data_IF_058523733016
#
_entry.id   IF_058523733016
#
_cell.length_a   1.000
_cell.length_b   1.000
_cell.length_c   1.000
_cell.angle_alpha   90.00
_cell.angle_beta   90.00
_cell.angle_gamma   90.00
#
_symmetry.space_group_name_H-M   'P 1'
#
loop_
_entity.id
_entity.type
_entity.pdbx_description
1 polymer ?
#
# COMPACT_ATOMS: atom_id res chain seq x y z
N UNK A 1 17.42 30.24 18.52
CA UNK A 1 18.65 30.39 18.98
C UNK A 1 19.67 30.00 18.34
N UNK A 2 20.63 30.48 17.76
CA UNK A 2 21.68 29.75 16.98
C UNK A 2 22.79 29.36 18.25
N UNK A 3 23.42 28.51 17.81
CA UNK A 3 24.86 28.08 18.74
C UNK A 3 25.86 29.06 18.97
N UNK A 4 26.19 30.22 17.83
CA UNK A 4 26.92 30.85 18.83
C UNK A 4 26.52 31.41 19.72
N UNK A 5 25.08 32.10 19.48
CA UNK A 5 24.39 32.97 20.28
C UNK A 5 24.29 32.49 21.91
N UNK A 6 23.83 30.84 21.78
CA UNK A 6 23.57 30.03 22.72
C UNK A 6 25.01 29.88 23.98
N UNK A 7 26.37 30.03 23.27
CA UNK A 7 26.98 29.66 23.94
C UNK A 7 27.84 30.97 24.22
N UNK A 8 27.42 32.35 23.61
CA UNK A 8 27.93 33.54 23.86
C UNK A 8 27.76 33.96 25.87
N UNK A 9 29.81 34.26 25.99
CA UNK A 9 29.80 34.82 27.07
C UNK A 9 30.44 35.89 27.32
N UNK A 10 30.11 36.89 27.35
CA UNK A 10 31.31 38.19 27.56
C UNK A 10 31.49 38.72 29.14
N UNK A 11 32.40 38.81 28.95
CA UNK A 11 33.15 39.45 30.42
C UNK A 11 33.90 40.76 30.13
N UNK A 12 33.95 41.65 31.08
CA UNK A 12 34.65 42.69 31.17
C UNK A 12 35.50 43.42 32.32
N UNK A 13 36.57 43.52 32.07
CA UNK A 13 37.50 44.46 33.29
C UNK A 13 37.47 45.44 34.02
N UNK A 14 36.23 46.18 33.06
CA UNK A 14 35.22 47.35 34.07
C UNK A 14 36.62 48.92 33.38
N UNK A 15 37.67 48.32 32.82
CA UNK A 15 38.88 49.40 33.50
C UNK A 15 39.31 49.27 31.18
N UNK A 16 39.62 48.53 30.63
CA UNK A 16 39.72 48.61 28.95
C UNK A 16 39.70 47.42 28.50
N UNK A 17 39.00 46.76 28.70
CA UNK A 17 39.21 45.04 27.96
C UNK A 17 37.84 44.57 27.89
N UNK A 18 37.26 43.88 27.27
CA UNK A 18 36.33 43.45 26.75
C UNK A 18 36.73 41.60 26.18
N UNK A 19 36.79 40.80 26.76
CA UNK A 19 36.27 38.98 26.45
C UNK A 19 35.39 38.41 26.53
N UNK A 20 35.05 37.27 25.46
CA UNK A 20 33.43 36.82 24.66
C UNK A 20 34.18 35.69 24.31
N UNK A 21 33.78 34.42 24.84
CA UNK A 21 33.82 33.15 24.17
C UNK A 21 32.60 32.81 23.80
N UNK A 22 32.93 32.17 22.78
CA UNK A 22 31.42 31.31 22.06
C UNK A 22 32.14 30.41 20.80
N UNK A 23 31.29 29.35 20.64
CA UNK A 23 31.02 28.19 19.86
C UNK A 23 30.40 27.94 19.05
N UNK A 24 30.72 27.82 17.93
CA UNK A 24 30.43 27.22 16.48
C UNK A 24 30.75 25.63 15.64
N UNK A 25 30.01 25.41 15.18
CA UNK A 25 30.20 24.09 14.38
C UNK A 25 31.05 24.00 13.43
N UNK A 26 32.23 23.08 13.14
CA UNK A 26 33.36 23.19 12.48
C UNK A 26 33.06 22.97 11.10
N UNK A 27 32.21 22.29 10.47
CA UNK A 27 31.64 22.24 9.22
C UNK A 27 30.59 23.51 8.87
N UNK A 28 30.10 23.95 9.71
CA UNK A 28 29.51 25.32 9.35
C UNK A 28 30.18 26.42 9.54
N UNK A 29 31.61 26.26 10.17
CA UNK A 29 32.48 27.40 9.65
C UNK A 29 33.49 27.45 8.65
N UNK A 30 34.06 25.85 8.33
CA UNK A 30 34.38 25.66 6.97
C UNK A 30 33.43 25.92 5.50
N UNK A 31 32.17 26.37 5.78
CA UNK A 31 31.45 26.72 4.78
C UNK A 31 30.92 28.38 4.79
N UNK A 32 30.84 28.73 5.53
CA UNK A 32 30.57 30.14 5.54
C UNK A 32 31.20 31.24 7.13
N UNK A 33 31.25 30.29 8.02
CA UNK A 33 32.48 31.17 9.37
C UNK A 33 31.56 32.72 10.00
N UNK A 34 31.49 33.03 11.23
CA UNK A 34 30.75 33.96 11.87
C UNK A 34 31.63 34.38 12.08
N UNK A 35 31.22 36.27 12.47
CA UNK A 35 32.06 37.01 12.58
C UNK A 35 31.00 37.85 14.05
N UNK A 36 31.91 37.83 14.99
CA UNK A 36 31.20 38.33 16.23
C UNK A 36 31.27 40.00 16.26
N UNK A 37 30.37 40.92 16.43
CA UNK A 37 30.23 42.35 16.25
C UNK A 37 29.39 42.63 17.45
N UNK A 38 29.77 43.46 18.13
CA UNK A 38 29.24 44.55 19.35
C UNK A 38 29.39 45.93 19.06
N UNK A 39 27.34 45.99 19.36
CA UNK A 39 27.04 46.98 19.26
C UNK A 39 26.70 48.07 20.53
N UNK A 40 27.45 49.23 20.90
CA UNK A 40 27.17 50.11 21.60
C UNK A 40 25.62 51.04 21.60
N UNK A 41 25.18 51.00 22.81
CA UNK A 41 23.84 51.65 22.92
C UNK A 41 23.83 53.45 22.30
N UNK A 42 25.17 53.57 22.83
CA UNK A 42 25.08 55.17 22.64
C UNK A 42 25.71 55.62 20.99
N UNK A 43 26.63 54.87 20.56
CA UNK A 43 27.46 55.20 18.94
C UNK A 43 26.43 54.52 17.88
N UNK A 44 25.69 53.43 18.35
CA UNK A 44 24.78 52.69 17.52
C UNK A 44 24.88 52.35 16.35
N UNK A 45 26.62 51.97 16.25
CA UNK A 45 27.83 51.40 15.18
C UNK A 45 28.20 49.86 15.28
N UNK A 46 27.95 48.74 14.73
CA UNK A 46 28.43 47.78 14.56
C UNK A 46 30.07 47.74 15.17
N UNK A 47 30.89 47.35 15.51
CA UNK A 47 32.31 46.77 15.77
C UNK A 47 32.67 45.18 15.91
N UNK A 48 33.14 44.81 14.96
CA UNK A 48 33.74 43.56 14.98
C UNK A 48 34.77 43.19 15.72
N UNK A 49 34.33 41.82 16.43
CA UNK A 49 35.42 41.38 17.67
C UNK A 49 36.38 40.85 17.17
N UNK A 50 37.80 40.97 17.62
CA UNK A 50 39.10 40.46 16.79
C UNK A 50 39.01 38.76 17.82
N UNK A 51 38.74 37.94 17.05
CA UNK A 51 38.12 36.24 17.73
C UNK A 51 39.37 35.41 17.29
N UNK A 52 40.10 34.87 18.10
CA UNK A 52 41.29 34.09 17.54
C UNK A 52 40.28 32.35 17.94
N UNK A 53 40.91 31.14 17.05
CA UNK A 53 40.61 29.63 17.79
C UNK A 53 41.50 29.80 18.84
N UNK A 54 40.74 29.08 19.92
CA UNK A 54 41.27 28.29 21.13
C UNK A 54 41.89 27.38 20.79
N UNK A 55 43.25 26.97 21.10
CA UNK A 55 43.66 25.63 20.82
C UNK A 55 44.43 24.82 21.56
N UNK A 56 44.51 25.49 23.13
CA UNK A 56 44.42 24.99 23.92
C UNK A 56 43.82 24.31 25.59
N UNK A 57 43.89 23.23 25.99
CA UNK A 57 43.92 23.05 27.16
C UNK A 57 42.27 23.26 28.38
N UNK A 58 41.38 22.37 27.90
CA UNK A 58 40.38 21.93 29.09
C UNK A 58 40.09 20.96 29.04
N UNK A 59 40.05 19.82 29.35
CA UNK A 59 40.09 18.53 29.93
C UNK A 59 38.07 18.91 30.34
N UNK A 60 37.25 18.65 29.44
CA UNK A 60 35.88 18.40 30.01
C UNK A 60 35.07 18.03 28.70
N UNK A 61 34.41 17.11 28.26
CA UNK A 61 32.93 16.69 27.54
C UNK A 61 32.26 17.29 26.55
N UNK A 62 33.14 18.15 25.42
CA UNK A 62 32.33 18.58 24.22
C UNK A 62 32.87 18.09 23.12
N UNK A 63 32.06 17.59 22.10
CA UNK A 63 32.21 16.68 21.23
C UNK A 63 33.28 17.58 20.30
N UNK A 64 34.13 16.75 19.61
CA UNK A 64 35.45 17.31 18.98
C UNK A 64 35.01 17.91 17.48
N UNK A 65 33.60 18.61 17.68
CA UNK A 65 32.75 18.75 16.30
C UNK A 65 32.39 20.54 16.64
N UNK A 66 32.70 21.19 17.84
CA UNK A 66 32.76 22.85 18.03
C UNK A 66 34.21 23.17 18.32
N UNK A 67 34.07 24.37 16.96
CA UNK A 67 35.18 25.42 17.21
C UNK A 67 34.82 26.48 18.20
N UNK A 68 36.14 26.52 19.47
CA UNK A 68 35.83 27.75 20.36
C UNK A 68 36.69 28.74 19.85
N UNK A 69 35.68 29.94 19.79
CA UNK A 69 36.35 31.37 19.82
C UNK A 69 36.52 32.29 21.19
N UNK A 70 37.80 32.56 21.01
CA UNK A 70 38.02 33.79 22.51
C UNK A 70 38.04 35.28 21.75
N UNK A 71 37.07 36.32 22.05
CA UNK A 71 37.30 37.57 21.03
C UNK A 71 37.48 38.25 22.16
N UNK A 72 38.55 39.31 21.68
CA UNK A 72 39.16 40.34 22.89
C UNK A 72 38.74 42.10 21.92
N UNK A 73 38.48 42.90 22.60
CA UNK A 73 38.28 44.44 22.01
C UNK A 73 38.60 45.09 22.94
N UNK A 74 39.40 46.59 23.25
CA UNK A 74 39.56 47.35 23.82
C UNK A 74 38.59 48.38 23.71
N UNK A 75 37.94 49.05 24.68
CA UNK A 75 36.66 50.03 25.08
C UNK A 75 37.06 50.65 25.85
N UNK A 76 37.21 52.14 25.64
CA UNK A 76 37.79 53.83 26.37
C UNK A 76 36.61 53.93 27.42
N UNK A 77 35.29 53.43 27.50
CA UNK A 77 34.55 53.57 28.30
C UNK A 77 33.50 52.34 28.57
N UNK A 78 33.25 52.77 30.35
CA UNK A 78 32.36 52.22 30.88
C UNK A 78 31.38 52.59 31.49
N UNK A 79 30.15 52.58 31.89
CA UNK A 79 29.01 53.30 32.45
C UNK A 79 27.90 52.56 33.21
N UNK A 80 27.61 52.91 34.01
CA UNK A 80 26.13 52.22 34.58
C UNK A 80 25.18 53.10 33.55
N UNK A 81 24.47 52.11 32.87
CA UNK A 81 23.38 52.11 31.90
C UNK A 81 24.01 52.50 30.55
N UNK A 82 25.08 52.06 30.20
CA UNK A 82 25.83 51.98 28.60
C UNK A 82 25.14 50.07 28.23
N UNK A 83 24.38 49.70 27.91
CA UNK A 83 23.83 48.37 27.11
C UNK A 83 24.65 47.74 25.83
N UNK A 84 25.40 46.85 25.79
CA UNK A 84 26.26 46.39 24.67
C UNK A 84 25.32 45.29 24.27
N UNK A 85 24.91 45.30 22.97
CA UNK A 85 24.50 44.24 22.33
C UNK A 85 25.33 43.67 21.12
N UNK A 86 25.45 42.45 21.49
CA UNK A 86 25.97 41.52 20.73
C UNK A 86 25.60 40.92 19.56
N UNK A 87 25.75 40.51 18.42
CA UNK A 87 24.98 39.55 17.33
C UNK A 87 26.25 38.85 16.73
N UNK A 88 25.93 38.13 15.68
CA UNK A 88 26.82 37.42 14.31
C UNK A 88 26.38 37.66 13.54
N UNK A 89 27.32 38.17 12.67
CA UNK A 89 27.08 38.25 10.99
C UNK A 89 28.33 37.04 9.93
N UNK A 90 27.17 36.47 8.68
CA UNK A 90 27.99 35.32 8.36
C UNK A 90 29.43 36.11 7.27
N UNK A 91 30.48 35.60 7.51
CA UNK A 91 31.22 36.33 6.83
C UNK A 91 30.84 36.37 4.62
N UNK A 92 29.86 35.60 4.65
CA UNK A 92 29.43 35.13 3.26
C UNK A 92 28.47 36.02 3.29
N UNK A 93 27.99 36.17 2.18
CA UNK A 93 26.56 37.41 1.89
C UNK A 93 25.72 35.92 1.38
N UNK A 94 24.35 35.32 2.51
CA UNK A 94 23.72 34.17 2.10
C UNK A 94 22.19 34.89 1.78
N UNK A 95 22.14 35.28 0.13
CA UNK A 95 21.03 35.98 0.43
C UNK A 95 20.59 35.30 -1.49
N UNK A 96 18.99 34.89 -1.55
CA UNK A 96 18.37 34.64 -2.80
C UNK A 96 17.40 35.78 -3.25
N UNK A 97 17.44 36.25 -4.56
CA UNK A 97 15.89 36.98 -4.58
C UNK A 97 15.65 35.76 -6.07
N UNK A 98 14.11 36.30 -5.86
CA UNK A 98 13.07 35.81 -7.14
C UNK A 98 12.18 37.13 -7.32
N UNK A 99 12.03 37.62 -8.98
CA UNK A 99 10.75 38.21 -9.22
C UNK A 99 9.98 36.97 -9.83
N UNK A 100 8.84 37.55 -8.71
CA UNK A 100 7.62 36.06 -9.07
C UNK A 100 6.45 37.37 -10.05
N UNK A 101 6.41 36.73 -11.19
CA UNK A 101 4.94 37.01 -12.22
C UNK A 101 3.59 36.31 -11.73
N UNK A 102 3.06 36.85 -10.73
CA UNK A 102 1.86 36.71 -10.15
C UNK A 102 0.49 35.93 -11.34
N UNK A 103 0.74 35.86 -12.30
CA UNK A 103 0.36 35.65 -13.22
C UNK A 103 1.04 34.06 -14.08
N UNK A 104 2.41 34.20 -14.19
CA UNK A 104 2.83 33.24 -14.16
C UNK A 104 3.01 31.96 -13.25
N UNK A 105 3.18 32.41 -12.18
CA UNK A 105 3.32 31.48 -11.11
C UNK A 105 1.91 30.79 -10.78
N UNK A 106 0.87 30.60 -10.66
CA UNK A 106 -0.37 30.41 -10.27
C UNK A 106 -0.28 28.84 -9.78
N UNK A 107 -0.82 28.53 -8.23
CA UNK A 107 -1.00 27.22 -7.61
C UNK A 107 -2.53 27.53 -7.28
N UNK A 108 -3.61 27.30 -7.69
CA UNK A 108 -5.07 27.08 -7.56
C UNK A 108 -5.03 26.37 -5.93
N UNK A 109 -5.92 26.87 -5.05
CA UNK A 109 -6.27 26.26 -3.90
C UNK A 109 -7.42 24.54 -4.36
N UNK A 110 -6.81 23.53 -3.67
CA UNK A 110 -7.56 21.89 -3.98
C UNK A 110 -9.19 22.25 -4.35
N UNK A 111 -10.13 21.57 -5.67
CA UNK A 111 -11.43 22.08 -5.36
C UNK A 111 -11.69 21.12 -3.49
N UNK A 112 -13.32 21.23 -3.61
CA UNK A 112 -13.86 20.95 -2.49
C UNK A 112 -14.72 20.52 -2.41
N UNK A 113 -15.76 20.10 -1.70
CA UNK A 113 -16.98 19.21 -1.72
C UNK A 113 -17.03 17.87 -3.02
N UNK A 114 -16.05 17.14 -3.21
CA UNK A 114 -16.26 16.35 -4.38
C UNK A 114 -17.03 15.16 -3.69
N UNK A 115 -18.00 14.65 -4.54
CA UNK A 115 -18.86 14.16 -4.50
C UNK A 115 -19.36 13.44 -5.55
N UNK A 116 -19.99 11.96 -5.63
CA UNK A 116 -20.65 11.34 -6.33
C UNK A 116 -22.02 11.18 -6.06
N UNK A 117 -22.87 10.66 -7.28
CA UNK A 117 -23.93 10.39 -7.32
C UNK A 117 -24.04 9.43 -8.32
N UNK A 118 -25.35 8.48 -8.33
CA UNK A 118 -25.71 7.48 -9.29
C UNK A 118 -26.86 8.33 -10.33
N UNK A 119 -26.49 8.02 -11.52
CA UNK A 119 -27.69 8.49 -12.48
C UNK A 119 -28.53 7.06 -12.61
N UNK A 120 -29.44 7.46 -13.11
CA UNK A 120 -30.62 6.44 -13.94
C UNK A 120 -30.63 5.79 -15.15
N UNK A 121 -29.42 6.23 -15.40
CA UNK A 121 -28.46 5.54 -16.51
C UNK A 121 -27.36 3.85 -15.96
N UNK A 122 -27.14 4.24 -14.68
CA UNK A 122 -26.41 3.50 -14.22
C UNK A 122 -25.18 4.15 -13.45
N UNK A 123 -24.74 4.90 -14.59
CA UNK A 123 -23.39 5.82 -14.54
C UNK A 123 -23.19 6.48 -13.24
N UNK A 124 -22.12 7.02 -12.72
CA UNK A 124 -21.90 7.52 -11.81
C UNK A 124 -21.10 9.60 -12.32
N UNK A 125 -22.24 10.22 -11.37
CA UNK A 125 -21.79 12.00 -11.90
C UNK A 125 -20.99 12.02 -10.50
N UNK A 126 -19.69 12.40 -10.44
CA UNK A 126 -19.12 12.95 -9.95
C UNK A 126 -18.83 14.60 -9.64
N UNK A 127 -19.41 15.63 -8.95
CA UNK A 127 -19.42 16.76 -8.77
C UNK A 127 -18.35 17.24 -7.88
N UNK A 128 -17.85 18.54 -7.75
CA UNK A 128 -17.04 19.74 -6.89
C UNK A 128 -17.18 21.23 -6.97
N UNK A 129 -17.19 21.55 -6.12
CA UNK A 129 -16.99 22.76 -6.52
C UNK A 129 -15.20 23.51 -6.62
N UNK A 130 -15.09 24.36 -7.11
CA UNK A 130 -14.03 25.25 -6.88
C UNK A 130 -13.36 25.58 -5.77
N UNK A 131 -12.58 25.69 -5.19
CA UNK A 131 -12.04 26.57 -3.93
C UNK A 131 -12.69 28.30 -3.65
N UNK A 132 -13.09 28.73 -2.70
CA UNK A 132 -13.79 29.85 -2.47
C UNK A 132 -12.65 31.03 -2.78
N UNK A 133 -11.17 30.91 -2.59
CA UNK A 133 -10.06 31.74 -2.80
C UNK A 133 -9.96 31.59 -4.23
N UNK A 134 -10.47 30.84 -5.54
CA UNK A 134 -9.93 30.71 -6.58
C UNK A 134 -10.99 31.02 -7.67
N UNK A 135 -12.30 31.83 -6.94
CA UNK A 135 -13.42 31.68 -7.51
C UNK A 135 -13.10 33.43 -8.47
N UNK A 136 -11.97 33.63 -8.69
CA UNK A 136 -11.41 35.12 -9.34
C UNK A 136 -10.91 33.99 -10.72
N UNK A 137 -10.47 32.72 -10.82
CA UNK A 137 -10.07 31.98 -11.84
C UNK A 137 -10.99 31.02 -12.41
N UNK A 138 -12.53 31.61 -12.03
CA UNK A 138 -13.64 30.42 -12.24
C UNK A 138 -13.46 29.80 -14.14
N UNK A 139 -13.93 30.32 -14.74
CA UNK A 139 -13.43 29.48 -16.14
C UNK A 139 -12.62 29.41 -16.78
N UNK A 140 -11.25 29.57 -15.60
CA UNK A 140 -9.82 29.61 -16.43
C UNK A 140 -9.39 28.32 -15.74
N UNK A 141 -10.04 27.79 -14.84
CA UNK A 141 -9.34 26.36 -14.21
C UNK A 141 -9.53 24.97 -15.48
N UNK A 142 -8.78 24.43 -15.17
CA UNK A 142 -8.70 22.63 -16.17
C UNK A 142 -8.86 22.07 -14.89
N UNK A 143 -9.26 20.98 -14.78
CA UNK A 143 -9.54 19.88 -14.03
C UNK A 143 -9.00 18.44 -14.13
N UNK A 144 -7.91 17.87 -13.36
CA UNK A 144 -8.05 16.47 -13.53
C UNK A 144 -8.37 15.23 -12.32
N UNK A 145 -9.12 14.68 -12.52
CA UNK A 145 -9.73 13.70 -11.80
C UNK A 145 -9.19 12.78 -12.38
N UNK A 146 -8.59 12.11 -10.92
CA UNK A 146 -7.99 10.88 -11.06
C UNK A 146 -8.73 9.63 -10.55
N UNK A 147 -9.26 7.88 -10.22
CA UNK A 147 -9.93 7.16 -10.01
C UNK A 147 -9.47 5.92 -10.32
N UNK A 148 -9.64 5.35 -9.09
CA UNK A 148 -9.08 3.91 -9.03
C UNK A 148 -9.93 2.82 -8.32
N UNK A 149 -9.31 1.58 -8.58
CA UNK A 149 -10.63 0.86 -7.39
C UNK A 149 -9.62 0.84 -6.35
N UNK A 150 -10.11 0.81 -4.95
CA UNK A 150 -9.77 1.19 -3.67
C UNK A 150 -8.58 0.58 -3.75
N UNK A 151 -8.30 -0.80 -3.54
CA UNK A 151 -7.01 -1.79 -3.87
C UNK A 151 -5.65 -1.66 -4.31
N UNK A 152 -6.36 -0.83 -5.48
CA UNK A 152 -5.01 -0.37 -6.48
C UNK A 152 -3.86 0.76 -6.22
N UNK A 153 -3.14 0.77 -6.97
CA UNK A 153 -1.91 1.90 -6.74
C UNK A 153 -2.35 3.10 -7.14
N UNK A 154 -1.86 4.39 -6.68
CA UNK A 154 -2.25 5.92 -7.34
C UNK A 154 -1.62 5.66 -8.93
N UNK A 155 -0.62 5.09 -9.08
CA UNK A 155 0.57 4.54 -10.43
C UNK A 155 -0.61 4.01 -11.37
N UNK A 156 -1.43 3.40 -10.85
CA UNK A 156 -2.48 2.49 -11.94
C UNK A 156 -3.42 3.15 -12.05
N UNK A 157 -3.70 4.61 -11.77
CA UNK A 157 -5.25 5.05 -11.62
C UNK A 157 -5.29 5.67 -12.92
N UNK A 158 -6.78 5.65 -13.47
CA UNK A 158 -7.10 6.00 -14.72
C UNK A 158 -7.40 8.40 -14.57
N UNK A 159 -6.62 8.67 -15.30
CA UNK A 159 -6.86 10.11 -15.11
C UNK A 159 -7.63 10.73 -16.38
N UNK A 160 -8.29 11.65 -15.71
CA UNK A 160 -8.79 12.23 -16.99
C UNK A 160 -9.10 13.58 -16.89
N UNK A 161 -8.54 14.41 -18.12
CA UNK A 161 -8.82 15.64 -17.74
C UNK A 161 -9.53 16.73 -18.30
N UNK A 162 -10.29 17.28 -17.73
CA UNK A 162 -11.16 18.35 -18.07
C UNK A 162 -11.48 19.87 -17.87
N UNK A 163 -12.10 20.38 -19.51
CA UNK A 163 -11.54 21.90 -19.29
C UNK A 163 -12.78 22.59 -19.13
N UNK A 164 -12.78 23.54 -17.93
CA UNK A 164 -13.40 24.36 -17.60
C UNK A 164 -15.26 24.12 -17.10
N UNK A 165 -14.93 23.19 -16.49
CA UNK A 165 -16.12 21.96 -15.68
C UNK A 165 -15.73 21.94 -14.17
N UNK A 166 -17.19 21.22 -13.22
CA UNK A 166 -16.89 21.11 -12.20
C UNK A 166 -17.55 19.75 -11.77
N UNK A 167 -18.05 18.84 -12.75
CA UNK A 167 -18.63 17.58 -12.93
C UNK A 167 -18.17 17.10 -14.06
N UNK A 168 -18.30 15.10 -13.68
CA UNK A 168 -17.42 14.17 -14.84
C UNK A 168 -18.45 13.08 -13.93
N UNK A 169 -19.28 12.84 -15.51
CA UNK A 169 -19.72 11.69 -15.64
C UNK A 169 -18.76 10.12 -15.92
N UNK A 170 -18.36 9.35 -14.78
CA UNK A 170 -18.10 7.93 -15.21
C UNK A 170 -18.97 6.71 -15.43
N UNK A 171 -18.71 6.20 -17.33
CA UNK A 171 -19.61 5.47 -17.45
C UNK A 171 -19.09 4.31 -16.39
N UNK A 172 -20.48 3.41 -16.70
CA UNK A 172 -20.47 2.00 -15.48
C UNK A 172 -20.20 1.27 -16.30
N UNK A 173 -19.69 1.12 -17.74
CA UNK A 173 -18.78 0.11 -18.43
C UNK A 173 -17.86 0.29 -18.67
N UNK A 174 -16.97 1.57 -18.11
CA UNK A 174 -15.54 1.76 -17.85
C UNK A 174 -14.82 1.09 -16.37
N UNK A 175 -16.18 0.58 -15.38
CA UNK A 175 -16.04 0.53 -13.91
C UNK A 175 -16.84 -1.35 -13.80
N UNK A 176 -15.61 -1.73 -12.71
CA UNK A 176 -15.66 -3.19 -12.18
C UNK A 176 -17.07 -2.88 -11.62
N UNK A 177 -18.23 -4.02 -11.55
CA UNK A 177 -19.46 -3.90 -11.30
C UNK A 177 -18.97 -4.39 -9.61
N UNK A 178 -19.41 -4.37 -8.67
CA UNK A 178 -19.43 -4.58 -7.19
C UNK A 178 -18.45 -4.63 -6.49
N UNK A 179 -17.67 -3.54 -7.14
CA UNK A 179 -16.04 -2.54 -6.68
C UNK A 179 -16.23 -1.23 -6.38
N UNK A 180 -15.32 -0.91 -5.26
CA UNK A 180 -15.09 0.16 -3.82
C UNK A 180 -14.46 0.90 -5.28
N UNK A 181 -14.43 2.00 -5.11
CA UNK A 181 -13.78 3.01 -5.95
C UNK A 181 -13.50 4.12 -5.09
N UNK A 182 -12.36 4.71 -5.35
CA UNK A 182 -11.58 5.95 -5.16
C UNK A 182 -11.28 6.89 -5.94
N UNK A 183 -11.83 8.64 -5.61
CA UNK A 183 -11.31 9.36 -6.76
C UNK A 183 -10.83 10.49 -5.98
N UNK A 184 -9.95 11.41 -6.70
CA UNK A 184 -9.68 12.52 -6.27
C UNK A 184 -9.71 13.39 -7.62
N UNK A 185 -10.00 15.14 -7.49
CA UNK A 185 -9.62 15.73 -8.16
C UNK A 185 -8.57 17.05 -7.96
N UNK A 186 -8.11 17.62 -8.82
CA UNK A 186 -7.44 18.54 -8.67
C UNK A 186 -7.45 19.54 -9.90
N UNK A 187 -7.02 21.21 -9.57
CA UNK A 187 -6.69 21.69 -10.23
C UNK A 187 -6.15 22.59 -10.82
N UNK A 188 -5.83 23.37 -12.25
CA UNK A 188 -4.37 24.07 -12.98
C UNK A 188 -5.07 24.96 -13.67
N UNK A 189 -4.25 26.17 -13.84
CA UNK A 189 -4.51 27.11 -14.83
C UNK A 189 -4.94 26.50 -15.79
N UNK A 190 -5.60 27.18 -16.48
CA UNK A 190 -6.43 26.49 -18.15
C UNK A 190 -5.33 26.68 -18.84
N UNK A 191 -5.09 25.91 -20.17
CA UNK A 191 -4.21 26.19 -21.08
C UNK A 191 -4.05 27.49 -21.82
N UNK A 192 -6.16 27.40 -22.19
CA UNK A 192 -6.16 28.71 -22.86
C UNK A 192 -6.56 30.26 -21.69
N UNK A 193 -5.97 30.01 -20.46
CA UNK A 193 -6.84 31.21 -19.61
C UNK A 193 -5.65 32.36 -19.48
N UNK A 194 -4.73 32.53 -20.08
CA UNK A 194 -3.47 33.24 -20.34
C UNK A 194 -2.94 33.16 -18.65
N UNK A 195 -3.15 32.35 -17.42
CA UNK A 195 -2.50 32.28 -16.91
C UNK A 195 -1.84 30.93 -16.59
N UNK A 196 -0.43 31.25 -15.89
CA UNK A 196 0.02 29.70 -16.00
C UNK A 196 0.88 29.29 -14.54
N UNK A 197 1.20 28.09 -14.40
CA UNK A 197 1.74 27.68 -13.25
C UNK A 197 1.56 26.15 -13.46
N UNK A 198 1.33 25.67 -11.77
CA UNK A 198 1.29 24.17 -11.47
C UNK A 198 -0.07 23.85 -10.75
N UNK A 199 -0.18 22.66 -10.75
CA UNK A 199 -1.69 21.92 -10.05
C UNK A 199 -1.57 22.22 -8.50
N UNK A 200 -3.27 22.57 -8.22
CA UNK A 200 -3.40 22.38 -6.98
C UNK A 200 -2.86 20.96 -6.07
N UNK A 201 -2.50 20.99 -4.79
CA UNK A 201 -2.61 19.24 -4.27
C UNK A 201 -4.23 19.39 -4.58
N UNK A 202 -4.27 18.20 -4.30
CA UNK A 202 -5.43 16.95 -4.57
C UNK A 202 -6.46 17.61 -3.29
N UNK A 203 -8.15 17.65 -3.76
CA UNK A 203 -8.98 17.67 -3.11
C UNK A 203 -9.02 16.13 -2.09
N UNK A 204 -10.17 16.43 -1.07
CA UNK A 204 -10.07 15.24 -0.19
C UNK A 204 -10.64 14.23 -0.92
N UNK A 205 -10.17 12.89 -0.78
CA UNK A 205 -11.18 11.49 -1.51
C UNK A 205 -12.38 10.91 -1.16
N UNK A 206 -12.65 10.95 -2.37
CA UNK A 206 -14.60 10.23 -2.16
C UNK A 206 -14.47 8.97 -2.78
N UNK A 207 -14.86 8.41 -1.92
CA UNK A 207 -15.33 6.54 -1.64
C UNK A 207 -16.61 6.23 -2.44
N UNK A 208 -16.97 5.53 -3.25
CA UNK A 208 -17.98 4.78 -3.55
C UNK A 208 -18.09 3.79 -3.83
N UNK A 209 -19.32 2.71 -4.04
CA UNK A 209 -19.45 1.41 -4.75
C UNK A 209 -20.19 1.45 -6.20
N UNK A 210 -20.06 0.88 -6.48
CA UNK A 210 -20.39 0.37 -8.35
C UNK A 210 -21.95 -0.81 -8.08
N UNK A 211 -22.67 -0.96 -9.01
CA UNK A 211 -23.74 -1.93 -8.70
C UNK A 211 -23.47 -3.06 -8.66
N UNK A 212 -23.68 -3.69 -7.99
CA UNK A 212 -23.56 -5.52 -7.31
C UNK A 212 -23.68 -6.10 -8.89
N UNK A 213 -21.98 -6.50 -8.71
CA UNK A 213 -22.31 -7.68 -10.22
C UNK A 213 -22.56 -8.94 -10.17
N UNK A 214 -23.14 -9.69 -10.93
CA UNK A 214 -23.56 -10.88 -11.56
C UNK A 214 -22.33 -12.16 -10.38
N UNK A 215 -22.41 -13.50 -10.33
CA UNK A 215 -21.57 -14.50 -10.36
C UNK A 215 -20.40 -14.69 -11.49
N UNK A 216 -20.39 -13.65 -11.97
CA UNK A 216 -19.53 -14.24 -13.39
C UNK A 216 -17.93 -14.01 -12.73
N UNK A 217 -17.13 -14.19 -13.00
CA UNK A 217 -15.72 -13.88 -13.26
C UNK A 217 -15.39 -12.43 -13.76
N UNK A 218 -15.14 -11.68 -13.62
CA UNK A 218 -15.19 -10.39 -13.87
C UNK A 218 -13.45 -9.49 -14.16
N UNK A 219 -13.39 -8.78 -14.65
CA UNK A 219 -12.26 -7.42 -14.97
C UNK A 219 -11.18 -8.53 -15.81
N UNK A 220 -11.39 -9.50 -16.62
CA UNK A 220 -10.83 -10.28 -17.20
C UNK A 220 -9.56 -9.21 -17.95
N UNK A 221 -8.25 -9.75 -17.89
CA UNK A 221 -7.60 -8.55 -18.87
C UNK A 221 -6.07 -9.61 -19.25
N UNK A 222 -5.95 -9.40 -20.28
CA UNK A 222 -4.73 -10.16 -21.15
C UNK A 222 -4.04 -8.97 -21.38
N UNK A 223 -2.21 -8.98 -21.00
CA UNK A 223 -0.99 -8.32 -21.40
C UNK A 223 -0.48 -9.53 -21.94
N UNK A 224 0.33 -8.68 -23.00
CA UNK A 224 1.33 -9.56 -24.29
C UNK A 224 2.61 -9.34 -23.98
N UNK A 225 3.67 -9.71 -22.98
CA UNK A 225 4.93 -8.79 -23.05
C UNK A 225 6.04 -8.58 -24.14
N UNK A 226 5.26 -8.60 -25.67
CA UNK A 226 6.14 -8.17 -26.83
C UNK A 226 7.14 -9.54 -27.02
N UNK A 227 7.46 -10.45 -26.08
CA UNK A 227 7.80 -11.71 -26.43
C UNK A 227 7.45 -12.97 -26.53
N UNK A 228 7.18 -13.71 -25.33
CA UNK A 228 7.10 -15.08 -25.34
C UNK A 228 6.11 -15.59 -23.95
N UNK A 229 5.25 -13.99 -23.43
CA UNK A 229 4.33 -14.60 -22.42
C UNK A 229 3.11 -13.62 -22.44
N UNK A 230 2.12 -14.15 -22.45
CA UNK A 230 1.23 -13.43 -22.64
C UNK A 230 0.34 -13.67 -20.80
N UNK A 231 -0.01 -12.97 -20.28
CA UNK A 231 0.16 -12.52 -18.90
C UNK A 231 -1.88 -12.05 -18.62
N UNK A 232 -2.62 -12.98 -18.19
CA UNK A 232 -4.01 -13.29 -18.25
C UNK A 232 -3.96 -12.99 -16.78
N UNK A 233 -5.00 -12.13 -16.14
CA UNK A 233 -5.55 -11.77 -14.72
C UNK A 233 -7.24 -11.93 -14.50
N UNK A 234 -7.87 -12.03 -13.43
CA UNK A 234 -9.16 -11.91 -13.52
C UNK A 234 -9.58 -11.90 -12.19
N UNK A 235 -10.81 -11.55 -11.20
CA UNK A 235 -11.17 -11.21 -10.73
C UNK A 235 -12.27 -12.03 -10.28
N UNK A 236 -12.60 -12.93 -8.84
CA UNK A 236 -13.74 -13.37 -8.41
C UNK A 236 -13.99 -13.36 -6.85
N UNK A 237 -15.00 -13.39 -6.85
CA UNK A 237 -15.46 -13.19 -5.02
C UNK A 237 -15.17 -14.10 -4.07
N UNK A 238 -14.35 -13.95 -3.24
CA UNK A 238 -13.88 -14.71 -2.30
C UNK A 238 -14.32 -16.01 -1.55
N UNK A 239 -15.77 -15.42 -1.66
CA UNK A 239 -16.50 -16.52 -0.96
C UNK A 239 -16.97 -18.04 -1.69
N UNK A 240 -16.95 -17.73 -3.32
CA UNK A 240 -16.85 -18.52 -4.27
C UNK A 240 -15.90 -19.37 -4.29
N UNK A 241 -14.75 -18.49 -4.16
CA UNK A 241 -13.48 -19.72 -4.60
C UNK A 241 -13.26 -21.43 -3.34
N UNK A 242 -13.94 -20.94 -2.11
CA UNK A 242 -14.12 -22.08 -1.50
C UNK A 242 -14.78 -23.30 -1.94
N UNK A 243 -15.54 -23.03 -3.01
CA UNK A 243 -16.60 -23.79 -3.56
C UNK A 243 -16.48 -24.35 -5.29
N UNK A 244 -15.64 -23.29 -6.06
CA UNK A 244 -15.86 -23.44 -6.93
C UNK A 244 -14.10 -22.86 -7.53
N UNK A 245 -13.32 -23.97 -8.16
CA UNK A 245 -12.60 -23.17 -8.87
C UNK A 245 -12.44 -22.80 -10.29
N UNK A 246 -11.35 -21.51 -10.50
CA UNK A 246 -12.13 -21.00 -11.97
C UNK A 246 -10.55 -21.20 -12.59
N UNK A 247 -11.01 -21.56 -14.00
CA UNK A 247 -10.04 -22.16 -15.16
C UNK A 247 -9.63 -21.45 -15.87
N UNK A 248 -8.70 -20.78 -16.51
CA UNK A 248 -8.26 -19.98 -17.86
C UNK A 248 -7.79 -20.79 -18.76
N UNK A 249 -9.10 -20.96 -20.08
CA UNK A 249 -8.82 -21.50 -21.31
C UNK A 249 -8.47 -20.63 -22.76
N UNK A 250 -7.65 -20.92 -23.29
CA UNK A 250 -7.22 -20.64 -24.38
C UNK A 250 -7.12 -21.24 -25.96
N UNK A 251 -6.99 -20.70 -26.97
CA UNK A 251 -7.14 -21.13 -28.48
C UNK A 251 -6.64 -20.07 -28.93
N UNK A 252 -5.13 -20.64 -29.47
CA UNK A 252 -4.11 -20.30 -30.76
C UNK A 252 -5.21 -19.61 -31.70
N UNK A 253 -6.02 -20.12 -32.23
CA UNK A 253 -6.44 -20.07 -33.32
C UNK A 253 -7.93 -20.32 -33.32
N UNK A 254 -8.99 -20.13 -34.05
CA UNK A 254 -10.18 -20.36 -34.08
C UNK A 254 -10.59 -22.15 -34.58
N UNK A 255 -9.39 -22.55 -35.02
CA UNK A 255 -9.61 -24.22 -35.45
C UNK A 255 -8.59 -24.56 -34.13
N UNK A 256 -7.93 -24.36 -33.45
CA UNK A 256 -6.85 -24.97 -32.54
C UNK A 256 -7.90 -25.79 -31.63
N UNK A 257 -7.49 -27.09 -30.78
CA UNK A 257 -7.95 -27.36 -29.52
C UNK A 257 -7.73 -26.46 -28.60
N UNK A 258 -9.07 -26.43 -27.55
CA UNK A 258 -8.13 -25.34 -26.39
C UNK A 258 -7.69 -25.78 -25.50
N UNK A 259 -6.82 -25.02 -24.92
CA UNK A 259 -6.13 -25.66 -23.67
C UNK A 259 -6.50 -24.63 -22.20
N UNK A 260 -5.48 -25.43 -21.30
CA UNK A 260 -6.40 -24.35 -20.06
C UNK A 260 -4.62 -24.28 -19.25
N UNK A 261 -4.83 -23.14 -18.75
CA UNK A 261 -3.63 -22.48 -18.42
C UNK A 261 -3.21 -23.11 -17.26
N UNK A 262 -1.87 -23.25 -16.78
CA UNK A 262 -1.19 -24.09 -15.36
C UNK A 262 -0.14 -23.40 -15.21
N UNK A 263 0.23 -22.94 -13.82
CA UNK A 263 -0.52 -22.95 -12.88
C UNK A 263 -1.44 -21.08 -12.67
N UNK A 264 -2.39 -21.23 -12.01
CA UNK A 264 -3.43 -20.52 -12.21
C UNK A 264 -2.56 -19.99 -10.30
N UNK A 265 -2.49 -18.45 -10.38
CA UNK A 265 -1.85 -18.16 -8.86
C UNK A 265 -2.92 -17.25 -8.80
N UNK A 266 -3.07 -17.13 -7.21
CA UNK A 266 -3.86 -16.32 -7.03
C UNK A 266 -3.40 -15.42 -5.35
N UNK A 267 -4.02 -14.17 -5.44
CA UNK A 267 -3.70 -12.92 -4.66
C UNK A 267 -5.00 -12.30 -4.31
N UNK A 268 -4.41 -12.41 -2.78
CA UNK A 268 -5.67 -11.67 -2.10
C UNK A 268 -5.44 -10.47 -1.67
N UNK A 269 -6.24 -9.56 -2.30
CA UNK A 269 -6.02 -7.82 -1.92
C UNK A 269 -6.93 -7.43 -0.76
N UNK A 270 -6.43 -6.94 0.14
CA UNK A 270 -6.71 -6.57 1.61
C UNK A 270 -8.39 -5.27 1.33
N UNK A 271 -9.07 -4.80 2.59
CA UNK A 271 -10.73 -4.19 2.59
C UNK A 271 -11.27 -4.83 0.76
N UNK A 272 -10.94 -5.81 0.21
CA UNK A 272 -11.56 -6.07 -0.84
C UNK A 272 -12.39 -7.66 -0.66
N UNK A 273 -13.76 -7.89 -1.20
CA UNK A 273 -14.22 -9.00 -1.35
C UNK A 273 -13.74 -10.53 -2.52
N UNK A 274 -12.90 -9.54 -3.27
CA UNK A 274 -12.45 -10.39 -4.48
C UNK A 274 -11.26 -10.81 -4.15
N UNK A 275 -10.94 -11.86 -4.79
CA UNK A 275 -9.48 -11.92 -5.02
C UNK A 275 -9.15 -12.20 -6.62
N UNK A 276 -8.05 -11.66 -6.84
CA UNK A 276 -7.55 -11.71 -8.06
C UNK A 276 -6.76 -12.77 -8.66
N UNK A 277 -7.31 -13.84 -9.39
CA UNK A 277 -6.63 -14.43 -10.15
C UNK A 277 -5.80 -14.81 -11.61
N UNK A 278 -4.30 -15.22 -11.33
CA UNK A 278 -3.67 -14.98 -12.78
C UNK A 278 -2.98 -16.41 -13.16
N UNK A 279 -2.79 -16.68 -14.81
CA UNK A 279 -2.46 -17.07 -15.59
C UNK A 279 -1.39 -16.82 -16.57
N UNK A 280 0.01 -17.43 -17.08
CA UNK A 280 0.54 -17.24 -17.63
C UNK A 280 0.78 -18.53 -19.16
N UNK A 281 0.35 -17.56 -20.06
CA UNK A 281 0.29 -18.32 -21.40
C UNK A 281 1.77 -18.56 -21.65
N UNK A 282 2.17 -19.15 -22.51
CA UNK A 282 3.46 -19.52 -23.23
C UNK A 282 3.44 -18.89 -24.90
N UNK A 283 3.60 -18.12 -25.48
CA UNK A 283 3.33 -17.95 -26.76
C UNK A 283 4.84 -17.91 -27.46
N UNK A 284 5.02 -18.96 -28.34
CA UNK A 284 5.90 -19.76 -29.27
C UNK A 284 6.24 -18.88 -30.35
N UNK A 285 5.12 -18.58 -30.90
CA UNK A 285 5.22 -17.82 -32.30
C UNK A 285 4.40 -16.63 -32.76
N UNK A 286 5.16 -15.52 -32.16
CA UNK A 286 4.27 -14.02 -31.83
C UNK A 286 4.42 -13.46 -33.83
N UNK A 287 4.94 -14.11 -34.35
CA UNK A 287 5.03 -13.81 -36.14
C UNK A 287 3.72 -14.27 -37.07
N UNK A 288 3.33 -15.72 -36.42
CA UNK A 288 2.26 -16.13 -37.28
C UNK A 288 1.17 -15.86 -36.02
N UNK A 289 1.34 -15.74 -34.98
CA UNK A 289 -0.06 -16.13 -34.17
C UNK A 289 -0.58 -15.14 -33.49
N UNK A 290 -1.17 -14.25 -34.13
CA UNK A 290 -1.56 -12.29 -33.39
C UNK A 290 -2.69 -12.35 -32.59
N UNK A 291 -3.31 -13.77 -32.65
CA UNK A 291 -4.42 -13.75 -32.11
C UNK A 291 -4.16 -14.81 -30.91
N UNK A 292 -5.29 -14.49 -29.61
CA UNK A 292 -6.08 -15.48 -28.72
C UNK A 292 -7.13 -15.39 -28.26
N UNK A 293 -7.72 -16.31 -28.14
CA UNK A 293 -9.59 -16.30 -27.49
C UNK A 293 -9.18 -16.92 -26.28
N UNK A 294 -9.15 -16.21 -25.23
CA UNK A 294 -9.16 -16.32 -23.65
C UNK A 294 -10.76 -16.28 -23.23
N UNK A 295 -11.11 -17.44 -21.88
CA UNK A 295 -11.93 -17.50 -21.57
C UNK A 295 -11.94 -18.00 -20.14
N UNK A 296 -12.64 -17.29 -19.03
CA UNK A 296 -12.66 -17.81 -17.91
C UNK A 296 -13.44 -18.82 -17.46
N UNK A 297 -13.68 -19.90 -16.59
CA UNK A 297 -14.98 -20.50 -16.28
C UNK A 297 -14.52 -21.52 -15.20
N UNK A 298 -15.77 -22.41 -14.61
CA UNK A 298 -15.50 -23.09 -13.51
C UNK A 298 -14.58 -24.52 -14.48
N UNK A 299 -14.13 -24.58 -13.17
CA UNK A 299 -13.54 -26.17 -13.42
C UNK A 299 -14.39 -27.11 -13.01
N UNK A 300 -14.51 -28.65 -13.82
CA UNK A 300 -15.18 -29.61 -13.49
C UNK A 300 -14.26 -29.94 -12.77
N UNK A 301 -14.40 -30.34 -11.73
CA UNK A 301 -13.62 -31.28 -10.69
C UNK A 301 -14.64 -32.82 -10.51
N UNK A 302 -13.70 -34.03 -10.57
CA UNK A 302 -14.03 -35.05 -10.44
C UNK A 302 -12.96 -35.89 -9.63
N UNK A 303 -13.30 -36.48 -9.24
CA UNK A 303 -12.62 -37.72 -8.15
C UNK A 303 -13.24 -39.01 -8.56
N UNK A 304 -12.09 -39.77 -8.86
CA UNK A 304 -12.55 -41.49 -8.84
C UNK A 304 -12.64 -41.85 -7.94
N UNK A 305 -13.86 -42.39 -7.52
CA UNK A 305 -13.46 -43.60 -6.21
C UNK A 305 -14.14 -44.98 -6.74
N UNK A 306 -12.97 -45.77 -6.81
CA UNK A 306 -13.30 -47.07 -7.16
C UNK A 306 -13.92 -47.67 -5.82
N UNK A 307 -15.70 -48.21 -6.42
CA UNK A 307 -16.87 -48.64 -5.59
C UNK A 307 -15.80 -49.94 -5.15
N UNK A 308 -15.42 -50.82 -5.60
CA UNK A 308 -15.14 -52.30 -5.32
C UNK A 308 -13.89 -51.59 -3.71
N UNK A 309 -13.15 -50.80 -3.97
CA UNK A 309 -12.29 -50.52 -2.93
C UNK A 309 -12.35 -50.21 -1.32
N UNK A 310 -13.98 -48.79 -1.75
CA UNK A 310 -14.59 -48.10 -1.14
C UNK A 310 -15.92 -48.89 -0.50
N UNK A 311 -15.76 -50.26 0.20
CA UNK A 311 -16.73 -50.86 0.12
C UNK A 311 -17.00 -50.31 2.07
N UNK A 312 -18.28 -50.44 2.22
CA UNK A 312 -18.68 -50.10 3.76
C UNK A 312 -19.84 -51.37 4.28
N UNK A 313 -19.38 -52.42 4.94
CA UNK A 313 -20.49 -53.19 5.18
C UNK A 313 -21.18 -52.84 5.81
N UNK A 314 -22.86 -53.27 6.15
CA UNK A 314 -23.58 -52.97 7.28
C UNK A 314 -22.83 -54.35 8.73
N UNK A 315 -22.91 -53.89 9.99
CA UNK A 315 -22.78 -54.68 11.00
C UNK A 315 -23.60 -55.71 10.78
N UNK A 316 -22.43 -56.88 11.66
CA UNK A 316 -23.53 -58.26 11.63
C UNK A 316 -24.92 -58.30 12.66
N UNK A 317 -25.87 -58.85 11.57
CA UNK A 317 -27.27 -58.73 12.86
C UNK A 317 -27.06 -59.55 13.60
N UNK A 318 -28.08 -59.10 14.79
CA UNK A 318 -28.10 -60.82 15.77
C UNK A 318 -27.17 -61.44 16.75
N UNK A 319 -26.41 -60.72 16.41
CA UNK A 319 -24.95 -60.94 17.47
C UNK A 319 -25.37 -61.59 18.83
N UNK A 320 -25.36 -63.07 19.26
CA UNK A 320 -25.93 -63.66 20.28
C UNK A 320 -24.64 -64.68 20.76
N UNK A 321 -24.94 -64.91 21.70
CA UNK A 321 -23.77 -66.31 22.62
C UNK A 321 -25.07 -66.77 22.88
N UNK A 322 -24.86 -68.48 22.95
CA UNK A 322 -24.98 -69.41 23.49
C UNK A 322 -23.94 -70.16 24.36
N UNK A 323 -24.45 -70.72 25.15
CA UNK A 323 -23.53 -71.88 26.35
C UNK A 323 -24.26 -73.21 25.44
N UNK A 324 -23.06 -73.91 25.16
CA UNK A 324 -23.29 -75.52 24.66
C UNK A 324 -23.30 -76.19 25.92
N UNK A 325 -24.00 -77.51 25.84
CA UNK A 325 -24.16 -78.72 26.89
C UNK A 325 -22.25 -79.05 27.44
N UNK A 326 -21.49 -78.89 26.69
CA UNK A 326 -19.97 -79.33 27.32
C UNK A 326 -19.05 -77.80 27.95
N UNK A 327 -20.07 -76.89 28.38
CA UNK A 327 -19.65 -76.13 29.10
C UNK A 327 -18.45 -74.55 27.95
N UNK A 328 -18.65 -74.81 26.75
CA UNK A 328 -18.39 -74.56 25.91
C UNK A 328 -19.11 -73.35 25.20
N UNK A 329 -18.73 -71.56 25.61
CA UNK A 329 -19.63 -70.76 24.74
C UNK A 329 -19.59 -70.44 23.20
N UNK A 330 -20.73 -69.96 22.30
CA UNK A 330 -20.54 -70.29 20.79
C UNK A 330 -21.17 -68.57 20.63
N UNK A 331 -20.69 -68.14 19.92
CA UNK A 331 -21.09 -66.34 19.11
C UNK A 331 -21.52 -67.10 17.87
N UNK A 332 -22.57 -66.40 17.94
CA UNK A 332 -23.19 -66.05 16.37
C UNK A 332 -24.08 -65.03 16.23
N UNK A 333 -23.72 -64.76 15.09
CA UNK A 333 -24.08 -63.80 14.18
C UNK A 333 -24.88 -64.09 12.71
N UNK A 334 -25.43 -62.96 12.13
CA UNK A 334 -26.21 -63.29 10.89
C UNK A 334 -25.55 -62.31 9.81
N UNK A 335 -24.89 -62.87 8.70
CA UNK A 335 -24.27 -62.03 7.81
C UNK A 335 -25.22 -61.42 6.96
N UNK A 336 -25.01 -60.66 6.36
CA UNK A 336 -25.69 -60.13 5.18
C UNK A 336 -25.34 -60.46 4.08
N UNK A 337 -26.56 -60.74 3.43
CA UNK A 337 -26.39 -61.00 1.68
C UNK A 337 -26.04 -59.88 1.04
N UNK A 338 -24.52 -60.43 -0.32
CA UNK A 338 -24.15 -59.70 -1.12
C UNK A 338 -24.62 -60.26 -2.12
N UNK A 339 -25.29 -58.89 -3.25
CA UNK A 339 -25.87 -59.39 -3.91
C UNK A 339 -24.69 -60.84 -4.97
N UNK A 340 -23.17 -60.14 -5.10
CA UNK A 340 -22.47 -60.89 -5.53
C UNK A 340 -21.70 -62.02 -4.81
N UNK A 341 -22.18 -63.55 -4.91
CA UNK A 341 -21.56 -64.53 -3.74
C UNK A 341 -20.33 -64.88 -4.03
N UNK A 342 -19.22 -64.31 -4.63
CA UNK A 342 -17.78 -64.24 -4.75
C UNK A 342 -17.11 -62.93 -4.13
N UNK A 343 -18.06 -62.09 -3.20
CA UNK A 343 -17.13 -61.45 -2.12
C UNK A 343 -17.17 -62.02 -0.95
N UNK A 344 -15.77 -62.31 -0.77
CA UNK A 344 -15.69 -63.02 0.57
C UNK A 344 -16.07 -62.05 1.79
N UNK A 345 -16.73 -62.18 3.14
CA UNK A 345 -16.60 -62.01 4.09
C UNK A 345 -16.03 -62.30 5.70
N UNK A 346 -15.03 -61.17 5.51
CA UNK A 346 -14.43 -61.60 6.89
C UNK A 346 -14.82 -60.71 8.45
N UNK A 347 -14.72 -61.83 9.23
CA UNK A 347 -15.42 -61.03 10.88
C UNK A 347 -14.18 -61.00 11.65
N UNK A 348 -14.16 -59.82 12.31
CA UNK A 348 -13.52 -59.65 13.59
C UNK A 348 -13.86 -59.75 14.90
N UNK A 349 -13.89 -60.68 15.80
CA UNK A 349 -14.43 -60.67 16.78
C UNK A 349 -13.62 -60.50 17.95
N UNK A 350 -14.41 -59.26 18.77
CA UNK A 350 -13.25 -59.12 20.01
C UNK A 350 -14.53 -59.46 21.33
N UNK A 351 -13.91 -59.66 22.64
CA UNK A 351 -14.37 -60.07 23.86
C UNK A 351 -13.22 -59.89 24.59
N UNK A 352 -14.01 -58.90 25.87
CA UNK A 352 -13.25 -58.61 27.12
C UNK A 352 -14.21 -59.22 28.33
N UNK A 353 -13.77 -59.12 29.66
CA UNK A 353 -14.19 -59.50 31.01
C UNK A 353 -14.64 -58.14 31.44
N UNK A 354 -15.92 -58.10 32.52
CA UNK A 354 -16.72 -56.80 32.22
C UNK A 354 -15.78 -56.06 33.37
N UNK A 355 -15.38 -55.26 33.18
CA UNK A 355 -14.58 -53.90 33.92
C UNK A 355 -12.87 -54.51 34.09
N UNK A 356 -12.51 -55.30 32.87
CA UNK A 356 -10.80 -55.41 32.53
C UNK A 356 -10.37 -54.81 31.40
N UNK A 357 -10.76 -54.11 31.02
CA UNK A 357 -10.35 -53.14 29.21
C UNK A 357 -8.74 -53.35 28.47
N UNK A 358 -7.81 -54.47 29.80
CA UNK A 358 -6.66 -54.95 28.74
C UNK A 358 -6.19 -55.91 28.62
N UNK A 359 -7.14 -56.76 28.69
CA UNK A 359 -7.20 -58.09 28.05
C UNK A 359 -8.18 -58.40 26.53
N UNK A 360 -7.91 -58.00 25.98
CA UNK A 360 -8.65 -57.95 24.03
C UNK A 360 -8.10 -59.11 23.69
N UNK A 361 -8.87 -60.34 23.77
CA UNK A 361 -8.33 -61.68 22.48
C UNK A 361 -9.21 -61.47 21.71
N UNK A 362 -8.21 -61.75 20.48
CA UNK A 362 -8.98 -61.75 19.01
C UNK A 362 -9.06 -63.41 18.49
N UNK A 363 -9.88 -62.76 17.68
CA UNK A 363 -10.33 -64.04 16.69
C UNK A 363 -10.98 -63.48 15.36
N UNK A 364 -9.96 -63.84 14.02
CA UNK A 364 -10.40 -63.65 12.87
C UNK A 364 -11.17 -64.64 12.36
N UNK A 365 -12.22 -64.71 11.77
CA UNK A 365 -13.17 -66.16 10.87
C UNK A 365 -13.35 -65.67 9.70
N UNK A 366 -12.57 -66.28 8.69
CA UNK A 366 -12.95 -66.27 7.08
C UNK A 366 -14.69 -67.00 7.10
N UNK A 367 -15.35 -66.64 6.56
CA UNK A 367 -16.71 -67.37 5.64
C UNK A 367 -16.58 -67.72 4.35
#
# INVERSE_FOLDING_TARGET
ESIPMKSLKCYNDYNSQVTCTWMEHSEAHDLVGMVLYQRDNIKMENKDMFCKRQTENYLSETPDVYVHWVCRKTTDYFGIGVDDIYGFRPKKVLRTELDVDLFQNVQPLPPQNLSVSSMTSGDFLLTWKTADGSQGLGSALDYEVTYKQEWESWEEAVSLLLSNTTHCSLSHEDLVPGSSYIARVRARPGQASGFSGQYSKWSMEVLWKTTEGGLQPRNLRCLFNGGDRLTCSWEVKKVITTSVLFGLFFRATPASEEEECSPVHEKTLPHTLYVVQSCEIPVSNSSSQSWYHVSVRAKTEGKLIEAYKNIQVLPPANVSVTATENQEYELRWIKHNMTYSFITQRYQVKYWENNRYEKVTYKVQES
#
